data_IF_199900472238
#
_entry.id   IF_199900472238
#
_cell.length_a   1.000
_cell.length_b   1.000
_cell.length_c   1.000
_cell.angle_alpha   90.00
_cell.angle_beta   90.00
_cell.angle_gamma   90.00
#
_symmetry.space_group_name_H-M   'P 1'
#
loop_
_entity.id
_entity.type
_entity.pdbx_description
1 polymer ?
#
# COMPACT_ATOMS: atom_id res chain seq x y z
N UNK A 1 -3.25 0.42 -29.23
CA UNK A 1 -3.34 2.18 -29.19
C UNK A 1 -2.84 2.69 -27.42
N UNK A 2 -2.09 2.86 -27.22
CA UNK A 2 -1.41 3.55 -26.42
C UNK A 2 -1.44 4.89 -25.92
N UNK A 3 -2.98 5.26 -25.47
CA UNK A 3 -3.60 5.99 -24.72
C UNK A 3 -3.19 5.60 -23.02
N UNK A 4 -3.40 6.84 -23.28
CA UNK A 4 -3.29 7.58 -21.22
C UNK A 4 -3.86 6.58 -20.35
N UNK A 5 -5.28 6.49 -21.03
CA UNK A 5 -5.56 5.80 -20.21
C UNK A 5 -5.61 4.14 -20.34
N UNK A 6 -5.03 3.42 -21.30
CA UNK A 6 -4.93 2.41 -21.10
C UNK A 6 -3.59 1.75 -20.34
N UNK A 7 -2.45 2.98 -20.59
CA UNK A 7 -1.58 2.44 -20.09
C UNK A 7 -1.99 3.05 -18.14
N UNK A 8 -2.49 3.85 -18.04
CA UNK A 8 -3.42 3.68 -16.25
C UNK A 8 -3.47 2.68 -15.88
N UNK A 9 -4.38 2.35 -16.67
CA UNK A 9 -4.88 0.68 -16.70
C UNK A 9 -4.12 -0.61 -16.10
N UNK A 10 -3.17 -0.83 -17.20
CA UNK A 10 -2.15 -1.39 -17.19
C UNK A 10 -1.07 -1.32 -16.08
N UNK A 11 -0.38 -0.16 -15.83
CA UNK A 11 0.36 0.36 -15.00
C UNK A 11 -0.27 0.21 -13.52
N UNK A 12 -1.75 0.60 -12.81
CA UNK A 12 -1.87 0.40 -11.86
C UNK A 12 -2.40 -1.09 -11.58
N UNK A 13 -2.89 -1.97 -12.75
CA UNK A 13 -2.98 -3.54 -12.24
C UNK A 13 -1.67 -3.93 -11.82
N UNK A 14 -0.60 -3.68 -12.64
CA UNK A 14 0.85 -4.14 -12.19
C UNK A 14 1.00 -3.72 -11.31
N UNK A 15 1.04 -2.67 -10.58
CA UNK A 15 1.56 -1.65 -9.56
C UNK A 15 0.73 -2.33 -8.15
N UNK A 16 -0.36 -2.36 -8.29
CA UNK A 16 -1.44 -3.48 -7.34
C UNK A 16 -0.73 -5.28 -6.95
N UNK A 17 -0.57 -5.52 -7.73
CA UNK A 17 0.11 -7.05 -8.19
C UNK A 17 1.65 -6.75 -7.56
N UNK A 18 1.95 -6.06 -7.83
CA UNK A 18 3.52 -5.77 -7.43
C UNK A 18 3.51 -5.61 -5.81
N UNK A 19 2.37 -4.35 -5.26
CA UNK A 19 2.47 -4.19 -3.62
C UNK A 19 1.72 -5.13 -3.18
N UNK A 20 1.10 -6.34 -3.54
CA UNK A 20 0.43 -7.57 -2.79
C UNK A 20 2.13 -8.60 -2.97
N UNK A 21 2.75 -8.52 -3.85
CA UNK A 21 3.65 -9.38 -3.58
C UNK A 21 5.09 -9.13 -2.96
N UNK A 22 5.24 -7.73 -2.10
CA UNK A 22 6.34 -7.15 -1.49
C UNK A 22 5.57 -6.96 -0.49
N UNK A 23 4.25 -6.74 0.03
CA UNK A 23 3.79 -6.81 1.14
C UNK A 23 3.69 -8.24 1.92
N UNK A 24 3.69 -9.31 0.73
CA UNK A 24 3.42 -10.94 1.48
C UNK A 24 5.02 -11.54 1.28
N UNK A 25 6.07 -10.81 0.91
CA UNK A 25 7.14 -11.32 1.37
C UNK A 25 7.74 -11.14 2.48
N UNK A 26 7.34 -9.42 2.87
CA UNK A 26 7.80 -8.56 3.77
C UNK A 26 6.60 -9.35 5.26
N UNK A 27 5.51 -10.22 5.31
CA UNK A 27 3.96 -10.78 5.75
C UNK A 27 5.20 -11.88 6.30
N UNK A 28 5.53 -12.73 5.04
CA UNK A 28 5.83 -13.95 5.59
C UNK A 28 7.66 -14.19 6.41
N UNK A 29 8.28 -13.19 6.04
CA UNK A 29 9.11 -12.52 6.91
C UNK A 29 9.09 -12.69 8.14
N UNK A 30 7.91 -11.75 8.75
CA UNK A 30 7.77 -11.59 10.04
C UNK A 30 6.91 -12.64 10.48
N UNK A 31 5.95 -13.35 9.87
CA UNK A 31 5.41 -14.32 10.49
C UNK A 31 6.40 -15.58 10.93
N UNK A 32 7.91 -15.51 10.39
CA UNK A 32 8.75 -16.62 11.02
C UNK A 32 9.06 -15.96 12.25
N UNK A 33 8.90 -14.72 12.57
CA UNK A 33 9.79 -13.99 14.42
C UNK A 33 8.14 -14.06 14.86
N UNK A 34 7.05 -13.58 14.62
CA UNK A 34 5.92 -13.83 15.54
C UNK A 34 5.60 -14.89 15.97
N UNK A 35 5.36 -16.08 15.03
CA UNK A 35 5.19 -17.98 15.60
C UNK A 35 5.61 -18.19 16.54
N UNK A 36 6.65 -17.28 17.05
CA UNK A 36 7.75 -17.53 18.12
C UNK A 36 7.17 -17.23 19.58
N UNK A 37 6.03 -16.14 18.88
CA UNK A 37 5.08 -15.34 20.05
C UNK A 37 3.86 -15.95 20.50
N UNK A 38 3.13 -16.11 19.27
CA UNK A 38 1.57 -16.59 19.58
C UNK A 38 1.04 -17.40 18.16
N UNK A 39 1.68 -18.29 17.58
CA UNK A 39 1.49 -19.10 17.06
C UNK A 39 -0.39 -19.22 16.26
N UNK A 40 -0.57 -18.80 15.31
CA UNK A 40 -1.90 -18.29 14.69
C UNK A 40 -2.78 -17.01 14.63
N UNK A 41 -2.59 -16.43 16.40
CA UNK A 41 -3.36 -14.84 16.45
C UNK A 41 -2.79 -14.25 15.58
N UNK A 42 -1.48 -13.83 16.00
CA UNK A 42 -0.91 -12.56 15.49
C UNK A 42 -0.93 -12.66 14.65
N UNK A 43 -0.49 -13.83 13.20
CA UNK A 43 -0.72 -14.06 11.66
C UNK A 43 -1.91 -13.58 11.30
N UNK A 44 -3.05 -13.82 12.37
CA UNK A 44 -4.49 -13.16 11.58
C UNK A 44 -4.87 -11.57 11.35
N UNK A 45 -4.25 -11.32 12.47
CA UNK A 45 -4.44 -9.59 12.96
C UNK A 45 -3.45 -9.06 12.05
N UNK A 46 -1.81 -9.82 11.58
CA UNK A 46 -1.18 -9.01 10.93
C UNK A 46 -2.07 -8.95 8.96
N UNK A 47 -3.06 -10.39 8.94
CA UNK A 47 -3.21 -10.22 8.15
C UNK A 47 -4.52 -9.81 7.24
N UNK A 48 -5.49 -9.76 8.43
CA UNK A 48 -6.64 -8.49 8.91
C UNK A 48 -6.41 -7.39 8.38
N UNK A 49 -5.06 -6.57 8.86
CA UNK A 49 -5.16 -5.16 9.07
C UNK A 49 -4.04 -5.07 7.60
N UNK A 50 -3.52 -6.00 7.17
CA UNK A 50 -2.56 -5.68 6.32
C UNK A 50 -3.88 -5.93 4.67
N UNK A 51 -4.87 -6.46 4.53
CA UNK A 51 -5.62 -6.48 3.81
C UNK A 51 -6.30 -5.29 3.64
N UNK A 52 -7.21 -4.58 5.20
CA UNK A 52 -8.13 -3.54 5.06
C UNK A 52 -7.29 -2.02 4.81
N UNK A 53 -5.80 -2.53 5.02
CA UNK A 53 -5.19 -0.83 4.92
C UNK A 53 -4.70 -1.00 3.29
N UNK A 54 -4.53 -1.85 2.83
CA UNK A 54 -4.47 -2.51 0.98
C UNK A 54 -5.83 -1.49 0.17
N UNK A 55 -6.85 -2.27 1.02
CA UNK A 55 -7.99 -1.68 -0.10
C UNK A 55 -8.27 -0.19 0.12
N UNK A 56 -7.91 -0.19 1.52
CA UNK A 56 -8.38 1.81 1.61
C UNK A 56 -7.60 2.80 1.01
N UNK A 57 -6.30 2.02 1.21
CA UNK A 57 -4.71 2.87 0.76
C UNK A 57 -4.90 2.69 -1.04
N UNK A 58 -5.40 1.68 -1.63
CA UNK A 58 -6.01 1.64 -2.76
C UNK A 58 -6.87 2.52 -3.27
N UNK A 59 -8.06 2.83 -2.98
CA UNK A 59 -8.76 3.28 -2.94
C UNK A 59 -8.42 5.24 -3.15
N UNK A 60 -7.61 5.62 -1.71
CA UNK A 60 -7.31 6.36 -1.78
C UNK A 60 -6.34 7.00 -3.13
N UNK A 61 -5.70 6.21 -3.11
CA UNK A 61 -4.43 5.78 -4.32
C UNK A 61 -5.12 5.95 -5.77
N UNK A 62 -6.74 5.94 -5.76
CA UNK A 62 -7.03 5.51 -7.67
C UNK A 62 -7.50 7.05 -7.77
N UNK A 63 -7.88 7.45 -5.79
CA UNK A 63 -8.35 8.80 -5.98
C UNK A 63 -7.62 10.17 -6.05
N UNK A 64 -6.48 9.73 -5.71
CA UNK A 64 -5.34 10.69 -6.19
C UNK A 64 -4.53 10.80 -7.56
N UNK A 65 -4.61 9.50 -8.21
CA UNK A 65 -4.10 9.33 -9.07
C UNK A 65 -5.14 9.54 -10.50
N UNK A 66 -6.35 10.24 -10.20
CA UNK A 66 -7.35 10.83 -11.04
C UNK A 66 -6.93 12.61 -10.82
N UNK A 67 -6.87 12.54 -10.16
CA UNK A 67 -6.71 13.91 -9.71
C UNK A 67 -5.17 14.22 -9.95
N UNK A 68 -4.57 13.76 -10.15
CA UNK A 68 -2.75 13.71 -11.16
C UNK A 68 -3.34 13.86 -12.52
N UNK A 69 -3.83 13.20 -13.01
CA UNK A 69 -4.09 13.16 -14.67
C UNK A 69 -4.39 14.77 -15.09
N UNK A 70 -5.71 14.44 -14.12
CA UNK A 70 -6.53 16.13 -14.33
C UNK A 70 -5.46 17.19 -14.17
N UNK A 71 -4.34 17.03 -13.33
CA UNK A 71 -3.69 18.43 -13.23
C UNK A 71 -2.51 18.05 -14.23
N UNK A 72 -1.94 16.85 -14.29
CA UNK A 72 -1.46 16.83 -15.73
C UNK A 72 -2.10 17.57 -17.35
N UNK A 73 -3.25 17.29 -17.45
CA UNK A 73 -3.52 17.81 -18.62
C UNK A 73 -3.91 19.51 -18.46
N UNK A 74 -3.86 19.84 -17.35
CA UNK A 74 -3.83 21.20 -17.16
C UNK A 74 -1.92 21.90 -17.19
N UNK A 75 -1.28 21.12 -17.14
CA UNK A 75 0.12 21.14 -17.27
C UNK A 75 0.74 21.49 -18.48
N UNK A 76 -0.30 20.74 -19.27
CA UNK A 76 0.63 20.11 -20.80
C UNK A 76 0.35 20.93 -21.69
N UNK A 77 -0.05 22.33 -21.45
CA UNK A 77 0.64 23.67 -22.21
C UNK A 77 2.29 24.22 -21.57
N UNK A 78 2.69 23.68 -20.45
CA UNK A 78 3.93 23.66 -20.70
C UNK A 78 5.05 23.23 -21.06
N UNK A 79 6.39 23.12 -20.97
CA UNK A 79 7.19 22.37 -21.69
C UNK A 79 7.60 21.04 -21.17
N UNK A 80 7.00 20.62 -20.79
CA UNK A 80 7.50 18.87 -20.63
C UNK A 80 6.20 18.09 -21.24
N UNK A 81 7.29 16.69 -21.31
CA UNK A 81 5.90 15.64 -22.03
C UNK A 81 5.24 14.79 -20.92
N UNK A 82 3.94 15.12 -21.16
CA UNK A 82 2.57 15.16 -19.83
C UNK A 82 3.18 13.46 -19.60
N UNK A 83 2.76 12.84 -20.42
CA UNK A 83 3.25 11.32 -19.92
C UNK A 83 4.59 11.07 -19.09
N UNK A 84 6.01 11.84 -19.39
CA UNK A 84 7.18 11.27 -18.12
C UNK A 84 6.57 12.11 -17.29
N UNK A 85 6.27 13.41 -16.66
CA UNK A 85 5.46 13.86 -15.69
C UNK A 85 4.61 13.03 -14.83
N UNK A 86 3.32 12.40 -15.62
CA UNK A 86 2.67 11.35 -14.69
C UNK A 86 3.25 10.50 -14.44
N UNK A 87 4.14 9.82 -15.17
CA UNK A 87 4.86 8.72 -14.77
C UNK A 87 5.89 8.80 -13.17
N UNK A 88 6.40 10.22 -13.45
CA UNK A 88 7.15 10.50 -12.28
C UNK A 88 6.14 10.69 -11.05
N UNK A 89 5.04 11.42 -11.18
CA UNK A 89 4.67 12.25 -9.76
C UNK A 89 3.43 10.78 -9.52
N UNK A 90 3.07 9.76 -10.12
CA UNK A 90 2.62 8.61 -10.06
C UNK A 90 3.11 7.69 -9.18
N UNK A 91 4.30 7.53 -9.52
CA UNK A 91 5.91 6.63 -9.01
C UNK A 91 5.74 7.41 -7.30
N UNK A 92 6.04 8.62 -7.45
CA UNK A 92 6.34 8.91 -6.12
C UNK A 92 5.30 8.73 -5.13
N UNK A 93 3.58 8.88 -5.68
CA UNK A 93 2.63 8.67 -5.11
C UNK A 93 2.21 7.28 -4.61
N UNK A 94 2.62 6.13 -5.53
CA UNK A 94 3.07 5.10 -5.27
C UNK A 94 3.51 4.54 -3.60
N UNK A 95 5.27 5.18 -3.69
CA UNK A 95 5.96 4.39 -2.95
C UNK A 95 5.29 5.37 -1.49
N UNK A 96 4.46 7.22 -1.85
CA UNK A 96 4.31 7.21 -0.43
C UNK A 96 3.05 5.87 0.37
N UNK A 97 1.93 5.86 -0.89
CA UNK A 97 1.18 4.64 -0.32
C UNK A 97 1.71 3.63 0.40
N UNK A 98 2.96 2.82 -0.37
CA UNK A 98 3.18 1.71 0.19
C UNK A 98 4.42 2.34 1.70
N UNK A 99 4.96 3.08 1.47
CA UNK A 99 5.28 3.53 3.01
C UNK A 99 3.98 3.46 4.14
N UNK A 100 2.98 4.22 3.35
CA UNK A 100 2.02 4.21 4.69
C UNK A 100 1.57 3.05 4.87
N UNK A 101 0.95 2.27 4.42
CA UNK A 101 0.98 1.00 4.61
C UNK A 101 1.25 0.11 5.56
N UNK A 102 2.59 0.51 5.50
CA UNK A 102 3.30 -0.67 6.04
C UNK A 102 3.63 0.24 7.63
N UNK A 103 3.79 1.47 7.72
CA UNK A 103 4.06 1.97 8.83
C UNK A 103 2.49 1.45 9.89
N UNK A 104 1.18 1.72 8.80
CA UNK A 104 0.05 1.64 9.47
C UNK A 104 -0.35 0.01 9.99
N UNK A 105 0.47 -0.66 9.05
CA UNK A 105 0.27 -2.32 9.88
C UNK A 105 1.34 -2.79 10.73
N UNK A 106 2.09 -2.21 10.93
CA UNK A 106 3.22 -2.09 11.97
C UNK A 106 2.60 -1.28 13.01
N UNK A 107 2.52 -0.36 13.36
CA UNK A 107 1.29 0.41 14.19
C UNK A 107 0.29 -0.58 14.92
N UNK A 108 -0.29 -1.09 14.06
CA UNK A 108 -1.53 -1.62 14.54
C UNK A 108 -1.55 -3.08 15.11
N UNK A 109 -0.74 -3.61 14.13
CA UNK A 109 0.38 -4.64 15.38
C UNK A 109 0.96 -5.36 16.05
N UNK A 110 1.56 -3.67 16.66
CA UNK A 110 2.46 -3.28 17.94
C UNK A 110 1.39 -3.13 18.33
N UNK A 111 0.21 -2.48 18.64
CA UNK A 111 -0.76 -2.46 19.32
C UNK A 111 -1.94 -3.15 19.72
N UNK A 112 -1.44 -4.09 18.44
CA UNK A 112 -2.55 -5.56 19.01
C UNK A 112 -1.72 -6.19 19.57
N UNK A 113 -0.81 -6.52 19.65
CA UNK A 113 0.54 -6.89 20.76
C UNK A 113 0.50 -6.63 21.88
N UNK A 114 0.43 -5.40 22.25
CA UNK A 114 0.77 -4.91 23.07
C UNK A 114 -0.69 -4.97 24.37
N UNK A 115 -2.16 -5.00 23.73
CA UNK A 115 -3.43 -5.32 24.51
C UNK A 115 -3.30 -6.52 24.98
N UNK A 116 -2.99 -7.48 24.01
CA UNK A 116 -3.18 -8.88 23.65
C UNK A 116 -2.01 -9.10 25.02
N UNK A 117 -0.85 -8.88 25.19
CA UNK A 117 0.12 -8.77 26.42
C UNK A 117 -0.51 -8.46 27.78
N UNK A 118 -1.00 -7.19 27.84
CA UNK A 118 -1.81 -6.32 28.66
C UNK A 118 -2.85 -7.99 29.45
N UNK A 119 -3.31 -8.24 28.66
CA UNK A 119 -4.70 -9.15 29.34
C UNK A 119 -4.14 -10.66 29.93
N UNK A 120 -2.95 -10.66 29.33
CA UNK A 120 -2.01 -11.93 29.43
C UNK A 120 -1.42 -12.08 31.09
N UNK A 121 -1.30 -10.22 31.29
CA UNK A 121 -1.04 -10.31 32.66
C UNK A 121 -1.91 -10.15 33.86
N UNK A 122 -3.10 -9.83 33.20
CA UNK A 122 -4.35 -9.50 33.83
C UNK A 122 -4.88 -10.62 34.22
N UNK A 123 -4.52 -11.70 33.89
CA UNK A 123 -5.14 -13.47 33.64
C UNK A 123 -4.14 -14.14 34.40
#
# INVERSE_FOLDING_TARGET
DLTMDNLKSYNMMGMKLLLYEQLRITYDLREAYLEQLKPGLIRQLEKYYLLQQIDKAWQEHLEKMAGLRESIGWRSYGQQDPLVEYKNEAFLLFIKMITYIRETVVYLVMRSKLILGENNIQS
#
